data_IF_611578456265
#
_entry.id   IF_611578456265
#
_cell.length_a   1.000
_cell.length_b   1.000
_cell.length_c   1.000
_cell.angle_alpha   90.00
_cell.angle_beta   90.00
_cell.angle_gamma   90.00
#
_symmetry.space_group_name_H-M   'P 1'
#
loop_
_entity.id
_entity.type
_entity.pdbx_description
1 polymer ?
#
# COMPACT_ATOMS: atom_id res chain seq x y z
N UNK A 1 -15.99 13.02 7.91
CA UNK A 1 -15.68 12.34 9.75
C UNK A 1 -14.46 12.52 10.24
N UNK A 2 -14.58 12.86 11.29
CA UNK A 2 -13.07 12.81 11.79
C UNK A 2 -12.54 11.17 11.97
N UNK A 3 -11.39 11.14 11.21
CA UNK A 3 -11.12 9.36 11.07
C UNK A 3 -10.06 9.51 12.26
N UNK A 4 -11.04 8.82 13.67
CA UNK A 4 -9.74 8.32 14.39
C UNK A 4 -8.79 7.10 14.35
N UNK A 5 -7.75 7.28 14.83
CA UNK A 5 -7.12 6.04 15.50
C UNK A 5 -7.75 5.50 16.12
N UNK A 6 -7.65 3.94 15.74
CA UNK A 6 -8.03 2.82 17.04
C UNK A 6 -6.56 2.35 17.88
N UNK A 7 -6.47 2.77 19.07
CA UNK A 7 -4.78 2.31 19.73
C UNK A 7 -5.47 0.92 20.72
N UNK A 8 -4.64 0.57 20.72
CA UNK A 8 -4.63 -0.77 21.95
C UNK A 8 -3.40 -0.72 22.97
N UNK A 9 -3.55 0.33 24.03
CA UNK A 9 -2.82 0.67 24.92
C UNK A 9 -1.46 -0.19 25.74
N UNK A 10 -2.31 -1.85 25.97
CA UNK A 10 -1.61 -2.42 26.21
C UNK A 10 -0.32 -2.85 25.59
N UNK A 11 -0.70 -3.23 24.41
CA UNK A 11 0.65 -3.59 23.60
C UNK A 11 1.16 -2.32 22.14
N UNK A 12 0.50 -1.05 22.61
CA UNK A 12 1.07 0.15 21.92
C UNK A 12 0.26 -0.47 20.25
N UNK A 13 -0.12 -1.41 19.75
CA UNK A 13 -0.59 -1.26 18.54
C UNK A 13 -1.53 -0.09 18.09
N UNK A 14 -1.25 0.29 17.05
CA UNK A 14 -2.35 1.41 16.76
C UNK A 14 -2.50 0.86 15.24
N UNK A 15 -4.01 1.32 14.47
CA UNK A 15 -4.67 1.33 13.19
C UNK A 15 -5.09 2.87 13.33
N UNK A 16 -4.21 3.74 12.54
CA UNK A 16 -4.11 4.89 12.18
C UNK A 16 -4.90 5.14 10.26
N UNK A 17 -5.93 6.55 10.45
CA UNK A 17 -5.90 6.83 8.90
C UNK A 17 -4.30 7.34 8.48
N UNK A 18 -3.61 7.43 7.27
CA UNK A 18 -2.62 8.27 6.93
C UNK A 18 -2.71 9.28 5.38
N UNK A 19 -2.75 9.82 5.78
CA UNK A 19 -3.33 11.24 4.70
C UNK A 19 -2.05 11.91 4.17
N UNK A 20 -1.83 12.15 2.83
CA UNK A 20 -0.94 12.48 2.25
C UNK A 20 0.64 11.58 1.82
N UNK A 21 1.42 12.33 1.75
CA UNK A 21 2.52 11.74 1.78
C UNK A 21 3.50 11.40 3.12
N UNK A 22 3.36 10.05 3.75
CA UNK A 22 4.02 9.63 4.74
C UNK A 22 5.28 9.90 5.01
N UNK A 23 6.56 10.24 5.58
CA UNK A 23 7.60 10.32 5.36
C UNK A 23 8.48 9.04 5.92
N UNK A 24 9.26 8.58 6.06
CA UNK A 24 9.94 7.57 6.33
C UNK A 24 10.19 6.72 7.75
N UNK A 25 10.10 6.02 7.59
CA UNK A 25 9.88 5.05 8.79
C UNK A 25 8.27 4.78 9.96
N UNK A 26 7.53 4.19 9.25
CA UNK A 26 6.45 3.66 9.89
C UNK A 26 6.53 2.49 9.33
N UNK A 27 7.08 1.37 11.10
CA UNK A 27 7.19 0.49 11.12
C UNK A 27 5.62 -0.62 11.15
N UNK A 28 5.49 -0.69 9.70
CA UNK A 28 3.78 -1.55 9.49
C UNK A 28 3.60 -2.75 9.21
N UNK A 29 2.84 -3.49 10.07
CA UNK A 29 2.30 -4.80 9.64
C UNK A 29 1.31 -5.18 8.23
N UNK A 30 0.77 -4.01 8.69
CA UNK A 30 -0.22 -3.96 7.94
C UNK A 30 -0.94 -2.46 7.41
N UNK A 31 -0.97 -2.44 5.74
CA UNK A 31 -1.20 -1.24 5.41
C UNK A 31 -2.81 -1.44 4.31
N UNK A 32 -3.57 -0.76 4.49
CA UNK A 32 -4.58 -0.84 3.64
C UNK A 32 -4.59 0.48 2.74
N UNK A 33 -4.32 0.47 1.50
CA UNK A 33 -4.62 1.72 0.88
C UNK A 33 -5.75 1.49 -0.41
N UNK A 34 -6.87 2.41 -0.43
CA UNK A 34 -8.05 2.46 -0.67
C UNK A 34 -7.91 3.42 -1.58
N UNK A 35 -9.06 2.89 -2.82
CA UNK A 35 -8.69 4.30 -4.20
C UNK A 35 -7.53 4.44 -5.19
N UNK A 36 -6.97 3.46 -5.08
CA UNK A 36 -5.46 3.46 -5.69
C UNK A 36 -5.75 4.63 -7.00
N UNK A 37 -6.86 4.00 -8.04
CA UNK A 37 -7.36 4.75 -9.13
C UNK A 37 -7.01 6.13 -9.08
N UNK A 38 -7.16 6.95 -7.98
CA UNK A 38 -7.68 7.95 -7.23
C UNK A 38 -5.83 8.86 -7.66
N UNK A 39 -5.21 7.73 -7.19
CA UNK A 39 -4.03 8.41 -6.64
C UNK A 39 -2.66 9.01 -7.67
N UNK A 40 -2.07 10.37 -7.94
CA UNK A 40 -1.09 10.62 -8.80
C UNK A 40 0.16 10.41 -8.82
N UNK A 41 0.93 9.81 -7.61
CA UNK A 41 1.85 9.00 -7.87
C UNK A 41 2.05 7.65 -6.76
N UNK A 42 2.80 6.85 -6.56
CA UNK A 42 2.71 5.71 -5.88
C UNK A 42 3.62 6.07 -4.64
N UNK A 43 3.88 7.27 -4.18
CA UNK A 43 4.16 7.19 -3.15
C UNK A 43 4.21 6.80 -1.61
N UNK A 44 2.49 7.01 -1.45
CA UNK A 44 2.06 5.83 -0.46
C UNK A 44 2.58 4.51 -0.06
N UNK A 45 2.26 3.90 -1.42
CA UNK A 45 2.89 2.53 -1.56
C UNK A 45 4.43 2.15 -1.41
N UNK A 46 4.86 2.80 -2.01
CA UNK A 46 6.00 2.39 -1.96
C UNK A 46 7.04 2.77 -0.45
N UNK A 47 6.09 3.52 0.44
CA UNK A 47 6.27 4.29 1.42
C UNK A 47 6.07 3.22 2.64
N UNK A 48 4.73 2.45 2.42
CA UNK A 48 4.19 1.83 2.85
C UNK A 48 4.89 0.15 2.92
N UNK A 49 5.80 -0.01 1.88
CA UNK A 49 6.54 -1.07 1.22
C UNK A 49 7.75 -1.11 1.87
N UNK A 50 8.62 0.32 1.82
CA UNK A 50 9.51 0.74 2.79
C UNK A 50 9.45 0.20 4.26
N UNK A 51 8.51 0.66 5.10
CA UNK A 51 8.32 0.70 5.97
C UNK A 51 7.72 -0.65 6.85
N UNK A 52 7.31 -1.74 5.80
CA UNK A 52 7.41 -3.01 6.00
C UNK A 52 8.61 -3.88 6.21
N UNK A 53 9.69 -3.79 5.69
CA UNK A 53 10.44 -4.46 5.25
C UNK A 53 11.31 -4.82 6.80
N UNK A 54 10.89 -4.37 7.69
CA UNK A 54 11.43 -4.96 9.15
C UNK A 54 10.72 -5.71 10.08
N UNK A 55 9.21 -6.37 9.55
CA UNK A 55 8.11 -6.96 9.55
C UNK A 55 7.84 -8.02 8.80
N UNK A 56 7.92 -9.61 9.55
CA UNK A 56 7.61 -10.59 9.57
C UNK A 56 5.92 -10.82 8.84
N UNK A 57 5.97 -10.89 7.67
CA UNK A 57 4.84 -11.90 7.18
C UNK A 57 3.49 -10.09 7.02
N UNK A 58 4.58 -8.93 6.86
CA UNK A 58 3.68 -8.27 6.71
C UNK A 58 2.66 -8.18 5.29
N UNK A 59 1.38 -7.07 5.46
CA UNK A 59 0.45 -7.09 4.35
C UNK A 59 0.35 -5.80 3.70
N UNK A 60 0.30 -6.04 2.97
CA UNK A 60 -0.12 -4.62 1.94
C UNK A 60 -1.56 -4.74 1.09
N UNK A 61 -2.46 -4.56 1.29
CA UNK A 61 -3.52 -4.50 1.10
C UNK A 61 -4.01 -3.07 -0.08
N UNK A 62 -4.10 -3.70 -1.36
CA UNK A 62 -4.88 -2.45 -2.13
C UNK A 62 -5.86 -2.69 -2.73
N UNK A 63 -6.68 -1.47 -2.68
CA UNK A 63 -8.23 -1.69 -3.15
C UNK A 63 -8.22 -0.46 -3.81
N UNK A 64 -9.39 -1.12 -4.79
CA UNK A 64 -9.73 -0.44 -6.30
C UNK A 64 -10.36 0.08 -7.28
N UNK A 65 -11.22 0.66 -7.54
CA UNK A 65 -12.07 0.62 -8.63
C UNK A 65 -11.33 0.86 -9.98
N UNK A 66 -11.89 0.15 -10.83
CA UNK A 66 -10.89 1.10 -12.47
C UNK A 66 -11.39 2.56 -12.72
N UNK A 67 -10.04 3.03 -12.92
CA UNK A 67 -9.85 4.47 -12.88
C UNK A 67 -9.53 4.76 -14.72
N UNK A 68 -9.54 6.03 -14.89
CA UNK A 68 -9.03 6.31 -16.38
C UNK A 68 -8.00 6.27 -16.88
N UNK A 69 -7.30 7.08 -16.02
CA UNK A 69 -5.39 7.68 -15.82
C UNK A 69 -4.79 5.64 -16.19
N UNK A 70 -4.19 5.44 -17.43
CA UNK A 70 -3.41 4.30 -17.99
C UNK A 70 -2.19 4.68 -17.55
N UNK A 71 -1.79 5.60 -17.22
CA UNK A 71 -0.17 6.16 -16.89
C UNK A 71 -0.20 6.35 -15.25
N UNK A 72 -0.90 5.79 -14.63
CA UNK A 72 -0.74 6.12 -13.55
C UNK A 72 -0.49 4.89 -12.42
N UNK A 73 0.14 4.85 -11.33
CA UNK A 73 0.70 3.70 -10.53
C UNK A 73 -0.51 2.49 -10.21
N UNK A 74 -2.09 2.75 -10.29
CA UNK A 74 -2.85 1.82 -10.28
C UNK A 74 -2.75 1.00 -11.92
N UNK A 75 -2.37 1.47 -12.98
CA UNK A 75 -2.36 0.70 -14.30
C UNK A 75 -0.78 -0.13 -14.20
N UNK A 76 0.06 0.12 -13.33
CA UNK A 76 0.93 -0.22 -12.93
C UNK A 76 1.02 -1.73 -12.19
N UNK A 77 0.57 -1.13 -10.84
CA UNK A 77 -0.09 -2.48 -10.19
C UNK A 77 -0.67 -3.69 -10.41
N UNK A 78 -1.41 -2.96 -11.72
CA UNK A 78 -2.74 -3.87 -11.72
C UNK A 78 -1.64 -4.81 -12.94
N UNK A 79 -0.49 -4.16 -13.97
CA UNK A 79 0.11 -5.06 -14.63
C UNK A 79 1.40 -5.92 -14.08
N UNK A 80 1.72 -5.29 -12.99
CA UNK A 80 2.64 -6.39 -11.64
C UNK A 80 1.59 -7.73 -11.52
N UNK A 81 0.07 -7.14 -11.15
CA UNK A 81 -0.66 -8.45 -10.51
C UNK A 81 -0.67 -9.25 -11.94
N UNK A 82 -1.48 -9.09 -13.14
CA UNK A 82 -0.76 -9.68 -14.28
C UNK A 82 -0.12 -10.72 -14.30
N UNK A 83 1.08 -9.98 -14.52
CA UNK A 83 2.26 -10.72 -14.65
C UNK A 83 2.51 -11.72 -13.83
N UNK A 84 2.30 -11.28 -12.27
CA UNK A 84 2.09 -12.72 -11.38
C UNK A 84 1.38 -13.91 -11.61
N UNK A 85 0.07 -13.71 -11.79
CA UNK A 85 -0.76 -14.53 -12.18
C UNK A 85 -0.56 -15.39 -13.65
N UNK A 86 0.14 -14.52 -14.72
CA UNK A 86 0.20 -15.33 -15.66
C UNK A 86 1.60 -15.68 -15.67
N UNK A 87 2.44 -15.78 -14.36
CA UNK A 87 3.60 -16.58 -14.32
C UNK A 87 4.77 -15.98 -15.44
N UNK A 88 4.73 -14.90 -15.16
CA UNK A 88 5.71 -14.49 -16.46
C UNK A 88 6.95 -14.70 -15.63
N UNK A 89 7.86 -15.49 -16.79
CA UNK A 89 9.27 -16.13 -16.34
C UNK A 89 10.31 -14.60 -15.97
N UNK A 90 11.30 -15.07 -15.16
CA UNK A 90 12.15 -13.71 -14.79
C UNK A 90 11.22 -12.47 -14.07
N UNK A 91 9.61 -12.51 -13.98
CA UNK A 91 9.12 -11.13 -13.30
C UNK A 91 9.15 -11.48 -11.73
N UNK A 92 10.04 -10.75 -11.04
CA UNK A 92 10.23 -10.63 -9.45
C UNK A 92 9.17 -9.23 -9.20
N UNK A 93 8.47 -10.12 -8.08
CA UNK A 93 7.65 -9.00 -7.44
C UNK A 93 8.98 -8.42 -5.87
N UNK A 94 9.47 -7.04 -6.88
CA UNK A 94 10.47 -6.75 -5.91
C UNK A 94 9.19 -6.00 -4.67
#
# INVERSE_FOLDING_TARGET
ANFGSIVKSDDQSKFEPLVGSPGDGQSVHCAIIDEMHQHSSDDQYSCMKTGSIGRRQSLIAVITTAGVNTGGPCYLLRTQVINILNKVEGFENE
#
